data_IF_288323551609
#
_entry.id   IF_288323551609
#
_cell.length_a   1.000
_cell.length_b   1.000
_cell.length_c   1.000
_cell.angle_alpha   90.00
_cell.angle_beta   90.00
_cell.angle_gamma   90.00
#
_symmetry.space_group_name_H-M   'P 1'
#
loop_
_entity.id
_entity.type
_entity.pdbx_description
1 polymer ?
#
# COMPACT_ATOMS: atom_id res chain seq x y z
N UNK A 1 -6.96 -0.35 13.58
CA UNK A 1 -5.62 -0.92 13.47
C UNK A 1 -4.56 0.31 13.39
N UNK A 2 -4.31 0.91 13.02
CA UNK A 2 -3.05 2.49 13.05
C UNK A 2 -2.71 3.14 14.57
N UNK A 3 -3.50 2.81 15.37
CA UNK A 3 -3.22 3.15 17.01
C UNK A 3 -2.67 2.74 17.53
N UNK A 4 -2.14 1.06 17.00
CA UNK A 4 -1.30 0.19 17.83
C UNK A 4 0.36 0.42 16.91
N UNK A 5 0.36 1.09 16.08
CA UNK A 5 1.93 1.70 15.29
C UNK A 5 1.55 3.25 15.50
N UNK A 6 0.76 3.85 17.10
CA UNK A 6 1.29 5.23 16.93
C UNK A 6 2.76 5.66 18.07
N UNK A 7 2.93 6.75 18.65
CA UNK A 7 3.68 6.97 20.10
C UNK A 7 4.81 6.10 20.16
N UNK A 8 4.78 5.01 21.14
CA UNK A 8 6.04 4.38 22.08
C UNK A 8 6.30 2.85 20.63
N UNK A 9 5.24 3.12 19.80
CA UNK A 9 5.78 2.01 18.77
C UNK A 9 6.64 2.59 17.51
N UNK A 10 6.43 4.12 17.23
CA UNK A 10 6.70 4.42 16.28
C UNK A 10 8.79 4.48 16.27
N UNK A 11 8.77 4.27 17.72
CA UNK A 11 10.31 4.61 18.29
C UNK A 11 10.73 2.50 18.45
N UNK A 12 10.01 2.01 17.69
CA UNK A 12 10.65 0.34 18.12
C UNK A 12 11.52 0.42 17.03
N UNK A 13 12.36 -0.56 16.88
CA UNK A 13 13.41 -0.64 15.50
C UNK A 13 12.38 -0.62 14.04
N UNK A 14 12.68 -0.53 13.10
CA UNK A 14 12.28 -0.68 12.06
C UNK A 14 12.24 -2.34 11.73
N UNK A 15 13.21 -2.93 11.79
CA UNK A 15 12.86 -4.57 11.53
C UNK A 15 11.80 -5.17 12.56
N UNK A 16 11.36 -4.93 13.61
CA UNK A 16 10.82 -5.17 14.32
C UNK A 16 9.02 -5.01 13.94
N UNK A 17 9.54 -3.42 13.26
CA UNK A 17 7.94 -2.99 12.52
C UNK A 17 7.63 -3.88 11.27
N UNK A 18 8.72 -3.96 10.45
CA UNK A 18 8.20 -5.05 9.05
C UNK A 18 7.84 -6.12 9.59
N UNK A 19 8.91 -6.68 10.67
CA UNK A 19 8.60 -8.08 10.78
C UNK A 19 6.77 -8.07 11.35
N UNK A 20 6.22 -7.40 12.39
CA UNK A 20 4.93 -7.24 12.63
C UNK A 20 3.70 -7.17 11.29
N UNK A 21 4.29 -6.06 10.18
CA UNK A 21 3.65 -5.46 9.38
C UNK A 21 3.37 -6.64 8.18
N UNK A 22 4.77 -8.00 8.42
CA UNK A 22 5.01 -8.62 6.93
C UNK A 22 3.73 -10.20 7.75
N UNK A 23 3.70 -9.86 9.05
CA UNK A 23 2.91 -11.33 9.68
C UNK A 23 1.51 -11.12 10.07
N UNK A 24 1.30 -9.55 9.66
CA UNK A 24 -0.37 -9.37 9.72
C UNK A 24 -1.10 -10.48 8.51
N UNK A 25 -2.88 -10.41 8.99
CA UNK A 25 -3.43 -10.72 8.00
C UNK A 25 -3.47 -9.75 6.49
N UNK A 26 -3.31 -10.50 5.50
CA UNK A 26 -3.22 -9.48 4.49
C UNK A 26 -4.39 -8.86 4.07
N UNK A 27 -5.38 -8.92 4.74
CA UNK A 27 -6.72 -7.79 4.14
C UNK A 27 -6.71 -6.70 5.27
N UNK A 28 -6.14 -7.55 7.08
CA UNK A 28 -5.65 -6.54 8.12
C UNK A 28 -4.84 -5.34 7.50
N UNK A 29 -3.52 -5.66 7.03
CA UNK A 29 -2.58 -5.41 6.13
C UNK A 29 -3.28 -3.75 5.21
N UNK A 30 -3.86 -4.13 4.47
CA UNK A 30 -4.40 -2.85 3.65
C UNK A 30 -5.41 -1.88 3.85
N UNK A 31 -6.14 -2.75 5.27
CA UNK A 31 -6.99 -1.49 5.61
C UNK A 31 -6.35 -0.58 7.10
N UNK A 32 -5.48 -1.33 7.55
CA UNK A 32 -4.26 -0.63 7.92
C UNK A 32 -3.87 1.06 7.47
N UNK A 33 -3.40 0.19 6.09
CA UNK A 33 -3.17 1.88 5.15
C UNK A 33 -4.01 2.34 4.71
N UNK A 34 -5.34 1.78 4.60
CA UNK A 34 -6.31 2.25 4.02
C UNK A 34 -6.63 3.90 5.56
N UNK A 35 -6.77 3.06 6.21
CA UNK A 35 -7.45 3.68 7.88
C UNK A 35 -6.05 4.64 8.23
N UNK A 36 -5.36 4.41 7.80
CA UNK A 36 -3.97 5.35 7.94
C UNK A 36 -3.97 6.63 7.17
N UNK A 37 -4.09 6.77 5.65
CA UNK A 37 -4.86 7.86 4.88
C UNK A 37 -5.97 8.13 5.07
N UNK A 38 -7.13 7.72 5.98
CA UNK A 38 -8.10 8.50 6.38
C UNK A 38 -7.38 9.23 7.60
N UNK A 39 -7.60 8.78 8.28
CA UNK A 39 -6.73 9.42 9.77
C UNK A 39 -5.80 10.39 9.24
N UNK A 40 -5.18 10.54 8.22
CA UNK A 40 -4.78 12.11 7.94
C UNK A 40 -5.05 13.14 7.25
N UNK A 41 -6.83 12.66 6.67
CA UNK A 41 -7.81 13.79 6.37
C UNK A 41 -8.17 13.41 5.38
N UNK A 42 -7.32 12.70 4.28
CA UNK A 42 -7.53 12.43 2.85
C UNK A 42 -8.81 11.50 2.74
N UNK A 43 -9.34 11.51 1.53
CA UNK A 43 -10.70 10.65 1.23
C UNK A 43 -10.37 9.83 0.58
N UNK A 44 -10.89 8.70 1.44
CA UNK A 44 -10.38 7.07 0.92
C UNK A 44 -11.60 6.18 0.62
N UNK A 45 -11.31 5.37 -0.74
CA UNK A 45 -12.50 4.63 -1.00
C UNK A 45 -11.85 3.28 -1.29
N UNK A 46 -12.70 2.13 -0.23
CA UNK A 46 -12.12 0.95 0.14
C UNK A 46 -13.07 0.02 -1.21
N UNK A 47 -12.68 -1.09 -1.52
CA UNK A 47 -13.05 -1.41 -2.42
C UNK A 47 -13.82 -3.08 -2.24
N UNK A 48 -15.47 -2.78 -2.03
CA UNK A 48 -16.53 -4.15 -1.68
C UNK A 48 -15.81 -5.16 -2.39
N UNK A 49 -15.03 -6.30 -1.60
CA UNK A 49 -14.50 -7.53 -2.31
C UNK A 49 -13.44 -7.57 -3.15
N UNK A 50 -12.86 -8.95 -2.63
CA UNK A 50 -11.66 -9.18 -3.31
C UNK A 50 -11.43 -10.04 -4.90
N UNK A 51 -12.19 -10.19 -5.75
CA UNK A 51 -12.41 -10.73 -6.76
C UNK A 51 -12.77 -9.86 -7.80
N UNK A 52 -11.82 -9.78 -9.05
CA UNK A 52 -12.07 -8.63 -10.27
C UNK A 52 -11.26 -7.67 -10.47
N UNK A 53 -10.83 -6.84 -9.93
CA UNK A 53 -10.37 -5.51 -9.96
C UNK A 53 -8.36 -5.31 -10.35
N UNK A 54 -8.30 -6.64 -10.49
CA UNK A 54 -7.16 -6.52 -10.97
C UNK A 54 -5.64 -6.06 -10.06
N UNK A 55 -6.03 -6.57 -8.55
CA UNK A 55 -5.17 -6.12 -7.71
C UNK A 55 -5.35 -4.44 -7.01
N UNK A 56 -6.12 -3.78 -7.35
CA UNK A 56 -6.12 -2.53 -6.63
C UNK A 56 -7.04 -3.16 -5.01
N UNK A 57 -6.31 -2.54 -3.78
CA UNK A 57 -7.17 -2.94 -2.87
C UNK A 57 -7.84 -1.47 -2.42
N UNK A 58 -7.42 -0.70 -2.69
CA UNK A 58 -8.70 0.76 -2.42
C UNK A 58 -7.88 2.05 -3.31
N UNK A 59 -8.57 3.16 -2.90
CA UNK A 59 -7.91 4.53 -3.74
C UNK A 59 -8.54 5.43 -2.50
N UNK A 60 -7.44 6.34 -3.29
CA UNK A 60 -7.35 8.10 -1.77
C UNK A 60 -7.54 8.92 -3.23
N UNK A 61 -7.92 10.08 -2.01
CA UNK A 61 -7.37 11.72 -3.09
C UNK A 61 -6.97 11.88 -2.56
N UNK A 62 -5.73 12.66 -3.27
CA UNK A 62 -4.40 13.30 -2.87
C UNK A 62 -4.41 14.67 -3.75
N UNK A 63 -4.26 15.89 -2.90
CA UNK A 63 -3.82 17.10 -4.13
C UNK A 63 -5.34 17.11 -5.56
N UNK A 64 -6.33 16.48 -5.41
CA UNK A 64 -7.27 16.48 -6.36
C UNK A 64 -7.58 15.50 -7.14
N UNK A 65 -6.17 14.89 -7.68
CA UNK A 65 -6.71 12.88 -8.35
C UNK A 65 -6.62 12.11 -7.42
N UNK A 66 -6.92 11.26 -8.24
CA UNK A 66 -7.39 9.83 -7.48
C UNK A 66 -6.29 8.63 -7.73
N UNK A 67 -5.82 8.71 -6.95
CA UNK A 67 -4.74 7.44 -6.57
C UNK A 67 -5.39 6.27 -6.40
N UNK A 68 -4.62 5.18 -7.40
CA UNK A 68 -5.61 3.43 -7.04
C UNK A 68 -4.17 3.37 -6.15
N UNK A 69 -4.18 2.57 -5.12
CA UNK A 69 -3.47 1.58 -4.13
C UNK A 69 -3.52 0.41 -4.31
N UNK A 70 -2.45 -0.54 -4.55
CA UNK A 70 -1.86 -1.88 -4.53
C UNK A 70 -1.18 -1.76 -3.04
N UNK A 71 -1.18 -2.73 -2.62
CA UNK A 71 -0.27 -2.81 -1.03
C UNK A 71 0.62 -4.98 -0.92
N UNK A 72 1.58 -5.12 -1.07
CA UNK A 72 2.21 -6.15 -0.97
C UNK A 72 3.00 -6.23 0.38
N UNK A 73 2.58 -7.28 0.87
CA UNK A 73 3.71 -7.98 1.98
C UNK A 73 4.76 -8.80 1.69
N UNK A 74 6.10 -7.85 1.04
CA UNK A 74 6.97 -8.60 0.34
C UNK A 74 7.93 -9.19 1.93
N UNK A 75 8.59 -9.88 2.43
CA UNK A 75 9.76 -10.68 2.83
C UNK A 75 11.13 -9.84 2.67
N UNK A 76 11.37 -9.97 0.92
CA UNK A 76 12.71 -9.44 0.44
C UNK A 76 12.56 -8.51 -0.42
N UNK A 77 13.05 -8.30 -1.69
CA UNK A 77 12.87 -7.44 -2.98
C UNK A 77 12.09 -7.39 -3.37
N UNK A 78 11.42 -6.59 -3.71
CA UNK A 78 10.29 -6.26 -4.78
C UNK A 78 10.19 -7.12 -5.98
N UNK A 79 8.89 -7.22 -6.38
CA UNK A 79 9.18 -7.37 -7.97
C UNK A 79 9.00 -5.81 -9.15
N UNK A 80 9.87 -5.29 -10.09
CA UNK A 80 9.64 -4.83 -10.60
C UNK A 80 8.61 -4.93 -11.76
N UNK A 81 8.23 -6.03 -12.01
CA UNK A 81 7.08 -6.27 -12.91
C UNK A 81 6.04 -6.07 -12.17
N UNK A 82 6.08 -6.35 -11.28
CA UNK A 82 4.57 -5.95 -10.34
C UNK A 82 4.00 -4.41 -10.20
N UNK A 83 5.21 -3.68 -10.46
CA UNK A 83 4.83 -2.42 -9.90
C UNK A 83 4.90 -1.61 -11.41
N UNK A 84 5.08 -2.17 -12.42
CA UNK A 84 5.11 -1.67 -14.11
C UNK A 84 4.11 -2.43 -14.04
N UNK A 85 3.09 -3.83 -14.15
CA UNK A 85 1.79 -4.42 -14.14
C UNK A 85 0.74 -3.07 -13.47
N UNK A 86 0.83 -2.55 -12.27
CA UNK A 86 0.07 -2.33 -11.61
C UNK A 86 -0.27 -0.28 -11.92
N UNK A 87 1.00 -0.27 -12.44
CA UNK A 87 1.50 0.91 -13.37
C UNK A 87 0.52 1.23 -14.32
N UNK A 88 0.32 0.38 -15.14
CA UNK A 88 0.40 0.01 -16.63
C UNK A 88 -1.78 0.05 -16.06
N UNK A 89 -2.02 -0.49 -15.72
CA UNK A 89 -3.52 -0.77 -14.67
C UNK A 89 -4.19 0.56 -14.37
N UNK A 90 -2.98 1.09 -13.84
CA UNK A 90 -3.56 2.65 -13.18
C UNK A 90 -3.57 3.66 -14.21
N UNK A 91 -2.62 3.66 -15.42
CA UNK A 91 -2.57 4.44 -16.52
C UNK A 91 -3.94 4.19 -17.58
N UNK A 92 -4.15 2.81 -17.59
CA UNK A 92 -5.55 2.29 -18.47
C UNK A 92 -6.48 3.20 -17.94
N UNK A 93 -6.51 3.36 -16.25
CA UNK A 93 -8.25 4.18 -15.95
C UNK A 93 -7.64 5.47 -15.64
N UNK A 94 -6.46 6.02 -16.53
CA UNK A 94 -6.30 7.38 -15.80
C UNK A 94 -5.76 8.21 -14.68
N UNK A 95 -5.68 7.54 -13.67
CA UNK A 95 -5.48 7.11 -12.46
C UNK A 95 -4.01 7.31 -12.10
N UNK A 96 -3.57 7.28 -11.25
CA UNK A 96 -2.47 7.49 -10.25
C UNK A 96 -1.87 6.37 -9.94
N UNK A 97 -1.14 5.84 -9.84
CA UNK A 97 -0.80 4.85 -9.06
C UNK A 97 0.17 4.61 -7.24
N UNK A 98 -0.38 4.35 -6.57
CA UNK A 98 0.09 4.18 -5.32
C UNK A 98 0.59 2.82 -4.52
N UNK A 99 1.84 2.03 -4.89
CA UNK A 99 2.45 0.84 -4.50
C UNK A 99 2.84 1.32 -3.35
N UNK A 100 2.56 0.19 -2.42
CA UNK A 100 2.76 0.33 -0.80
C UNK A 100 3.12 -1.03 -0.58
N UNK A 101 4.30 -1.09 -0.25
CA UNK A 101 4.77 -2.22 -0.11
C UNK A 101 5.90 -2.60 1.77
N UNK A 102 6.33 -3.51 2.41
CA UNK A 102 6.95 -3.77 2.74
C UNK A 102 8.43 -4.32 2.34
N UNK A 103 8.76 -4.75 1.73
CA UNK A 103 10.06 -5.04 0.76
C UNK A 103 11.07 -4.02 0.46
N UNK A 104 12.32 -4.55 0.31
CA UNK A 104 13.12 -3.75 -0.17
C UNK A 104 13.01 -3.54 -1.55
N UNK A 105 13.46 -1.81 -1.88
CA UNK A 105 13.69 -1.53 -3.32
C UNK A 105 14.54 -1.93 -4.17
N UNK A 106 14.67 -2.35 -4.82
CA UNK A 106 16.12 -2.65 -6.01
C UNK A 106 16.48 -1.28 -6.63
N UNK A 107 17.69 -1.30 -7.32
CA UNK A 107 17.80 -0.46 -8.48
C UNK A 107 16.88 -0.17 -9.27
N UNK A 108 16.98 -1.31 -9.61
CA UNK A 108 15.68 -1.89 -10.97
C UNK A 108 14.41 -1.09 -10.67
N UNK A 109 13.56 -1.34 -9.53
CA UNK A 109 12.79 -0.68 -9.01
C UNK A 109 12.41 0.97 -9.34
N UNK A 110 14.04 1.50 -8.30
CA UNK A 110 13.70 3.01 -7.73
C UNK A 110 13.30 3.97 -9.68
N UNK A 111 12.30 4.57 -9.10
CA UNK A 111 11.98 5.62 -10.38
C UNK A 111 10.56 4.67 -10.96
N UNK A 112 10.07 3.66 -10.71
CA UNK A 112 9.15 2.98 -11.22
C UNK A 112 7.58 3.37 -10.93
#
# INVERSE_FOLDING_TARGET
MAEQLRGRDRSQPPQLLYARLRAMDPLAFEELLLESLERRGHKVTRNHRYTGDGGIDGQVVIEGAIWLIQAKRYAGIIRPDHVVAFQTLCQSRGCRSLFIHTGRTGLEAEGL
#
